data_IF_384237686007
#
_entry.id   IF_384237686007
#
_cell.length_a   1.000
_cell.length_b   1.000
_cell.length_c   1.000
_cell.angle_alpha   90.00
_cell.angle_beta   90.00
_cell.angle_gamma   90.00
#
_symmetry.space_group_name_H-M   'P 1'
#
loop_
_entity.id
_entity.type
_entity.pdbx_description
1 polymer ?
#
# COMPACT_ATOMS: atom_id res chain seq x y z
N UNK A 1 -5.30 -5.51 -12.36
CA UNK A 1 -4.54 -4.21 -12.33
C UNK A 1 -5.59 -3.34 -11.01
N UNK A 2 -4.41 -2.70 -10.09
CA UNK A 2 -4.94 -2.30 -9.14
C UNK A 2 -5.48 -0.93 -9.41
N UNK A 3 -6.29 -0.32 -8.75
CA UNK A 3 -6.88 1.22 -8.65
C UNK A 3 -5.90 1.86 -7.87
N UNK A 4 -6.09 3.03 -8.74
CA UNK A 4 -4.75 4.15 -8.69
C UNK A 4 -4.93 5.30 -7.59
N UNK A 5 -5.06 5.56 -6.75
CA UNK A 5 -5.49 6.88 -5.55
C UNK A 5 -4.55 7.93 -6.39
N UNK A 6 -5.71 9.09 -5.81
CA UNK A 6 -5.48 10.16 -6.77
C UNK A 6 -6.24 11.56 -4.61
N UNK A 7 -4.86 12.22 -4.75
CA UNK A 7 -5.33 13.20 -3.56
C UNK A 7 -7.13 13.45 -3.12
N UNK A 8 -7.78 13.22 -4.41
CA UNK A 8 -9.12 13.69 -3.90
C UNK A 8 -10.15 12.79 -3.81
N UNK A 9 -9.37 11.57 -3.77
CA UNK A 9 -10.28 10.15 -3.48
C UNK A 9 -9.25 9.50 -2.21
N UNK A 10 -8.12 10.22 -1.82
CA UNK A 10 -7.44 9.25 -0.47
C UNK A 10 -8.52 9.10 0.60
N UNK A 11 -8.75 10.27 1.06
CA UNK A 11 -9.95 10.13 2.26
C UNK A 11 -10.94 8.99 2.20
N UNK A 12 -11.35 9.31 1.04
CA UNK A 12 -12.79 8.41 1.42
C UNK A 12 -12.28 6.71 1.25
N UNK A 13 -10.87 6.37 0.15
CA UNK A 13 -10.51 5.40 -0.22
C UNK A 13 -9.45 4.55 1.38
N UNK A 14 -9.16 5.63 1.75
CA UNK A 14 -8.77 5.30 2.94
C UNK A 14 -8.41 5.41 4.30
N UNK A 15 -9.09 6.83 4.41
CA UNK A 15 -8.82 7.06 5.80
C UNK A 15 -10.18 6.92 6.47
N UNK A 16 -11.42 6.66 5.49
CA UNK A 16 -12.50 6.52 5.73
C UNK A 16 -12.93 5.05 5.74
N UNK A 17 -11.92 4.25 5.16
CA UNK A 17 -11.96 2.84 4.99
C UNK A 17 -12.29 2.18 6.37
N UNK A 18 -13.22 1.07 6.25
CA UNK A 18 -13.46 0.56 6.97
C UNK A 18 -12.91 -0.91 7.03
N UNK A 19 -12.18 -1.41 6.00
CA UNK A 19 -11.26 -2.21 5.39
C UNK A 19 -9.97 -1.98 5.59
N UNK A 20 -9.04 -3.18 6.09
CA UNK A 20 -7.48 -2.61 6.06
C UNK A 20 -7.36 -2.53 4.73
N UNK A 21 -6.39 -1.30 4.44
CA UNK A 21 -6.16 -0.57 3.15
C UNK A 21 -4.30 -0.86 2.71
N UNK A 22 -3.98 -1.79 2.07
CA UNK A 22 -2.38 -1.93 1.14
C UNK A 22 -1.84 -0.34 0.39
N UNK A 23 -1.56 0.47 0.51
CA UNK A 23 -0.82 1.18 -0.30
C UNK A 23 0.39 0.96 -1.03
N UNK A 24 0.57 0.73 -2.46
CA UNK A 24 1.86 0.96 -3.06
C UNK A 24 2.07 2.36 -3.73
N UNK A 25 2.92 3.25 -2.89
CA UNK A 25 3.95 4.46 -3.99
C UNK A 25 4.91 3.94 -4.49
N UNK A 26 4.64 4.64 -5.87
CA UNK A 26 5.66 4.17 -6.98
C UNK A 26 5.82 5.40 -7.81
N UNK A 27 6.65 5.21 -8.65
CA UNK A 27 6.87 6.20 -9.52
C UNK A 27 6.84 5.25 -11.05
N UNK A 28 6.28 5.53 -11.91
CA UNK A 28 6.63 4.77 -13.26
C UNK A 28 7.86 4.70 -14.19
N UNK A 29 9.25 5.45 -13.13
CA UNK A 29 10.50 5.89 -13.77
C UNK A 29 11.18 4.47 -12.51
N UNK A 30 10.21 3.74 -11.85
CA UNK A 30 10.93 2.97 -11.08
C UNK A 30 10.94 1.30 -11.17
N UNK A 31 11.88 0.91 -12.04
CA UNK A 31 11.25 -0.30 -12.38
C UNK A 31 11.60 -1.70 -11.12
N UNK A 32 11.68 -1.58 -9.67
CA UNK A 32 11.23 -2.27 -8.91
C UNK A 32 9.93 -2.34 -8.74
N UNK A 33 9.36 -1.36 -8.71
CA UNK A 33 7.73 -0.82 -8.98
C UNK A 33 7.21 -1.63 -9.40
N UNK A 34 7.50 -2.05 -10.49
CA UNK A 34 6.96 -2.59 -11.72
C UNK A 34 6.93 -4.13 -11.10
N UNK A 35 8.11 -4.89 -10.65
CA UNK A 35 7.95 -6.57 -10.00
C UNK A 35 7.01 -6.36 -8.91
N UNK A 36 6.93 -5.03 -8.72
CA UNK A 36 5.76 -4.88 -6.55
C UNK A 36 4.64 -5.02 -7.04
N UNK A 37 4.04 -4.45 -7.79
CA UNK A 37 2.88 -4.25 -8.62
C UNK A 37 2.27 -5.75 -9.22
N UNK A 38 2.73 -6.47 -9.28
CA UNK A 38 2.21 -8.16 -9.43
C UNK A 38 2.55 -8.64 -8.65
N UNK A 39 3.45 -8.58 -7.82
CA UNK A 39 3.21 -9.22 -6.22
C UNK A 39 2.13 -8.94 -5.60
N UNK A 40 1.68 -7.56 -5.86
CA UNK A 40 0.53 -7.19 -4.81
C UNK A 40 -0.60 -7.30 -5.65
N UNK A 41 -0.63 -7.27 -7.17
CA UNK A 41 -1.80 -8.08 -7.77
C UNK A 41 -1.96 -9.44 -6.71
N UNK A 42 -0.86 -10.29 -6.77
CA UNK A 42 -1.40 -11.53 -6.27
C UNK A 42 -2.12 -11.50 -4.55
N UNK A 43 -1.38 -10.65 -3.88
CA UNK A 43 -1.67 -10.02 -2.69
C UNK A 43 -3.11 -9.52 -2.85
N UNK A 44 -3.63 -8.82 -3.28
CA UNK A 44 -5.36 -7.97 -3.66
C UNK A 44 -6.28 -9.62 -3.76
N UNK A 45 -5.85 -10.97 -4.38
CA UNK A 45 -6.41 -11.54 -4.61
C UNK A 45 -6.26 -12.91 -3.65
N UNK A 46 -5.40 -12.81 -2.96
CA UNK A 46 -5.44 -13.74 -1.76
C UNK A 46 -6.26 -13.11 -0.26
N UNK A 47 -6.35 -11.70 -0.21
CA UNK A 47 -6.43 -11.08 1.08
C UNK A 47 -8.07 -10.54 0.70
N UNK A 48 -8.79 -10.85 -0.54
CA UNK A 48 -9.98 -10.53 -0.95
C UNK A 48 -11.27 -10.38 -0.32
N UNK A 49 -11.27 -9.31 0.11
CA UNK A 49 -12.77 -8.99 1.46
C UNK A 49 -11.92 -8.23 2.33
N UNK A 50 -10.74 -8.78 2.63
CA UNK A 50 -10.32 -8.37 4.04
C UNK A 50 -9.10 -7.43 4.02
N UNK A 51 -8.38 -7.36 2.88
CA UNK A 51 -7.79 -6.18 2.56
C UNK A 51 -8.17 -5.41 1.36
N UNK A 52 -7.62 -4.34 1.03
CA UNK A 52 -8.67 -3.49 -0.21
C UNK A 52 -6.87 -2.92 -0.32
N UNK A 53 -6.40 -3.46 -1.63
CA UNK A 53 -4.77 -2.78 -2.17
C UNK A 53 -4.82 -2.09 -3.25
N UNK A 54 -4.08 -0.49 -3.38
CA UNK A 54 -3.91 0.47 -3.93
C UNK A 54 -2.77 0.89 -4.26
N UNK A 55 -2.59 1.69 -5.18
CA UNK A 55 -1.13 2.96 -5.57
C UNK A 55 -1.67 3.77 -5.95
N UNK A 56 -0.64 4.66 -5.58
CA UNK A 56 -0.12 6.23 -5.57
C UNK A 56 1.25 6.25 -6.61
N UNK A 57 0.49 7.08 -7.59
CA UNK A 57 1.98 7.41 -8.25
C UNK A 57 2.82 9.29 -7.26
N UNK A 58 4.03 8.73 -6.88
CA UNK A 58 4.12 10.28 -6.01
C UNK A 58 4.22 11.23 -7.30
N UNK A 59 4.86 10.80 -8.39
CA UNK A 59 4.72 12.12 -9.43
C UNK A 59 3.66 12.95 -9.16
N UNK A 60 2.46 12.45 -9.44
CA UNK A 60 1.30 13.18 -9.78
C UNK A 60 1.17 14.57 -8.16
N UNK A 61 1.39 14.21 -7.29
CA UNK A 61 1.19 14.67 -5.94
C UNK A 61 2.39 14.40 -4.73
N UNK A 62 2.58 15.10 -4.37
CA UNK A 62 4.33 15.39 -3.35
C UNK A 62 3.61 15.42 -1.83
N UNK A 63 1.89 15.81 -1.61
CA UNK A 63 1.63 16.31 -0.74
C UNK A 63 1.22 14.91 0.00
N UNK A 64 0.60 13.83 -0.60
CA UNK A 64 0.51 12.41 -0.20
C UNK A 64 1.69 11.91 0.59
N UNK A 65 2.89 11.80 -0.36
CA UNK A 65 3.79 10.88 0.34
C UNK A 65 4.65 11.74 1.18
N UNK A 66 4.92 13.07 1.96
CA UNK A 66 5.52 13.93 2.07
C UNK A 66 4.72 13.59 3.94
N UNK A 67 3.34 13.26 3.85
CA UNK A 67 2.21 13.52 4.99
C UNK A 67 3.18 11.85 5.82
N UNK A 68 3.36 11.07 4.80
CA UNK A 68 3.92 9.35 5.37
C UNK A 68 5.72 9.38 5.59
N UNK A 69 6.48 10.46 5.25
CA UNK A 69 7.93 10.44 5.50
C UNK A 69 8.42 9.44 3.85
N UNK A 70 7.96 9.23 3.17
CA UNK A 70 8.14 8.22 1.80
C UNK A 70 9.40 9.24 0.79
N UNK A 71 10.37 8.41 1.16
CA UNK A 71 11.70 9.36 0.64
C UNK A 71 12.14 8.23 -0.12
N UNK A 72 11.79 7.04 -0.51
CA UNK A 72 12.26 5.58 -1.20
C UNK A 72 11.37 5.13 -1.54
N UNK A 73 11.52 4.67 -2.77
CA UNK A 73 10.41 4.12 -3.88
C UNK A 73 10.94 2.39 -4.08
N UNK A 74 10.47 1.46 -4.20
CA UNK A 74 9.03 1.20 -3.49
C UNK A 74 8.81 1.36 -2.08
N UNK A 75 8.06 2.43 -1.66
CA UNK A 75 7.39 1.48 -0.48
C UNK A 75 6.01 1.42 0.07
N UNK A 76 5.05 0.19 0.83
CA UNK A 76 4.32 -0.07 0.72
C UNK A 76 3.83 0.50 2.51
N UNK A 77 2.16 0.75 2.39
CA UNK A 77 2.12 1.80 3.76
C UNK A 77 0.35 0.58 3.85
N UNK A 78 0.42 -0.10 5.28
CA UNK A 78 -0.67 -0.66 5.39
C UNK A 78 -1.86 0.66 6.60
N UNK A 79 -2.48 0.57 6.18
CA UNK A 79 -3.76 1.34 7.17
C UNK A 79 -4.73 0.50 8.00
N UNK A 80 -5.08 0.74 8.52
CA UNK A 80 -5.99 -0.27 9.60
C UNK A 80 -7.06 0.94 10.44
N UNK A 81 -8.57 1.10 10.17
CA UNK A 81 -9.24 2.31 10.96
C UNK A 81 -8.37 3.71 10.35
N UNK A 82 -8.61 4.11 8.99
CA UNK A 82 -7.80 5.02 8.69
C UNK A 82 -6.35 5.80 9.46
N UNK A 83 -5.52 5.01 10.25
CA UNK A 83 -4.18 5.48 10.81
C UNK A 83 -3.34 3.93 9.75
N UNK A 84 -1.85 4.89 9.84
CA UNK A 84 -1.17 4.16 9.54
C UNK A 84 -0.75 3.05 10.65
N UNK A 85 -0.48 2.26 9.90
CA UNK A 85 -0.59 0.75 11.18
C UNK A 85 1.24 0.27 11.22
N UNK A 86 1.64 0.43 9.76
CA UNK A 86 3.06 -0.28 9.61
C UNK A 86 3.40 -0.22 7.82
N UNK A 87 4.82 -0.27 7.86
CA UNK A 87 5.34 0.12 5.93
C UNK A 87 6.19 -1.14 6.27
N UNK A 88 6.58 -0.86 4.43
CA UNK A 88 7.86 -1.61 4.60
C UNK A 88 8.40 -1.01 2.92
N UNK A 89 9.64 -0.78 3.32
CA UNK A 89 10.13 0.20 2.06
C UNK A 89 11.26 -0.62 1.49
N UNK A 90 11.17 -1.10 0.25
CA UNK A 90 11.94 -1.54 -0.82
C UNK A 90 11.40 -2.89 -1.40
N UNK A 91 11.54 -3.25 -2.57
CA UNK A 91 11.13 -4.36 -3.27
C UNK A 91 10.66 -5.91 -2.32
N UNK A 92 10.20 -6.30 -1.67
CA UNK A 92 10.40 -7.33 -1.26
C UNK A 92 9.40 -8.71 -1.58
N UNK A 93 9.67 -9.89 -1.28
CA UNK A 93 8.99 -10.95 -1.99
C UNK A 93 7.76 -10.94 -1.60
N UNK A 94 6.94 -11.77 -2.44
CA UNK A 94 5.39 -12.20 -1.80
C UNK A 94 5.22 -12.93 -0.78
N UNK A 95 6.35 -13.88 -0.46
CA UNK A 95 6.22 -14.31 0.82
C UNK A 95 6.07 -13.58 2.18
N UNK A 96 7.20 -12.54 1.86
CA UNK A 96 7.38 -11.58 3.16
C UNK A 96 6.36 -10.75 3.85
N UNK A 97 5.92 -10.07 2.25
CA UNK A 97 4.66 -9.35 2.08
C UNK A 97 3.76 -9.99 3.01
N UNK A 98 3.03 -11.35 2.26
CA UNK A 98 2.11 -12.10 3.23
C UNK A 98 2.66 -12.45 4.67
N UNK A 99 3.32 -12.81 5.15
CA UNK A 99 4.01 -12.98 6.24
C UNK A 99 3.80 -11.94 7.32
N UNK A 100 4.46 -10.65 6.95
CA UNK A 100 4.14 -9.32 7.50
C UNK A 100 3.20 -8.66 7.09
N UNK A 101 1.85 -9.11 6.61
CA UNK A 101 0.37 -8.98 6.65
C UNK A 101 -0.38 -9.69 7.79
N UNK A 102 -0.25 -11.26 7.59
CA UNK A 102 -0.37 -11.65 8.76
C UNK A 102 -0.05 -11.31 10.18
N UNK A 103 1.00 -11.14 10.36
CA UNK A 103 1.43 -10.62 11.71
C UNK A 103 0.98 -9.04 11.87
N UNK A 104 0.69 -8.52 11.14
CA UNK A 104 -0.10 -6.98 11.51
C UNK A 104 -1.65 -7.23 11.60
N UNK A 105 -2.03 -8.22 10.72
CA UNK A 105 -3.67 -8.42 11.08
C UNK A 105 -3.64 -9.24 12.04
N UNK A 106 -2.83 -9.96 12.50
CA UNK A 106 -3.00 -11.09 14.00
C UNK A 106 -2.67 -10.13 15.66
N UNK A 107 -2.25 -9.00 15.34
CA UNK A 107 -1.40 -8.33 16.12
C UNK A 107 -2.38 -7.62 17.35
N UNK A 108 -3.79 -7.28 17.43
CA UNK A 108 -5.01 -6.36 17.39
C UNK A 108 -5.54 -7.01 19.06
N UNK A 109 -4.47 -7.69 19.53
CA UNK A 109 -4.84 -7.66 20.88
C UNK A 109 -4.45 -6.50 21.72
#
# INVERSE_FOLDING_TARGET
>A
MLFELSKENFNTYVLDSKTKVLIDFYAPWCKGCESLEVILEDISDDFYGDLKVYKFNVDLDDSIPDQFDIFSLPTIILFENGNLKDSITGLQSYKTIKEWLITCMTSSS
#
